data_IF_191697637065
#
_entry.id   IF_191697637065
#
_cell.length_a   1.000
_cell.length_b   1.000
_cell.length_c   1.000
_cell.angle_alpha   90.00
_cell.angle_beta   90.00
_cell.angle_gamma   90.00
#
_symmetry.space_group_name_H-M   'P 1'
#
loop_
_entity.id
_entity.type
_entity.pdbx_description
1 polymer ?
#
# COMPACT_ATOMS: atom_id res chain seq x y z
N UNK A 1 11.94 18.04 16.95
CA UNK A 1 13.36 17.04 16.98
C UNK A 1 12.37 15.97 16.21
N UNK A 2 11.64 14.88 16.49
CA UNK A 2 11.44 13.89 15.55
C UNK A 2 10.69 13.71 13.96
N UNK A 3 10.14 14.77 13.85
CA UNK A 3 9.45 14.77 12.36
C UNK A 3 10.33 15.38 11.29
N UNK A 4 11.96 16.11 11.78
CA UNK A 4 13.06 16.00 10.76
C UNK A 4 13.55 14.90 10.16
N UNK A 5 13.75 13.81 11.52
CA UNK A 5 14.32 12.60 11.02
C UNK A 5 13.26 11.62 10.32
N UNK A 6 12.02 11.87 10.32
CA UNK A 6 10.62 11.47 9.83
C UNK A 6 10.91 11.67 8.50
N UNK A 7 11.04 12.95 8.09
CA UNK A 7 11.19 13.64 6.93
C UNK A 7 12.22 13.48 6.02
N UNK A 8 13.58 13.03 7.22
CA UNK A 8 14.80 12.90 6.47
C UNK A 8 14.70 11.04 5.75
N UNK A 9 14.02 10.13 6.73
CA UNK A 9 14.21 8.70 6.56
C UNK A 9 13.10 8.90 5.50
N UNK A 10 11.91 9.40 5.16
CA UNK A 10 11.04 9.14 4.08
C UNK A 10 11.24 9.15 2.65
N UNK A 11 12.34 10.58 2.90
CA UNK A 11 13.37 11.11 1.80
C UNK A 11 14.15 10.30 1.45
N UNK A 12 14.92 9.42 1.92
CA UNK A 12 16.24 8.69 1.78
C UNK A 12 15.36 7.16 1.31
N UNK A 13 14.08 6.98 1.50
CA UNK A 13 13.44 5.56 1.24
C UNK A 13 12.94 6.44 -0.41
N UNK A 14 12.47 7.48 -0.31
CA UNK A 14 11.97 8.03 -1.85
C UNK A 14 12.87 7.94 -2.95
N UNK A 15 14.14 8.15 -2.25
CA UNK A 15 15.54 8.37 -3.46
C UNK A 15 15.40 6.67 -3.77
N UNK A 16 15.93 5.84 -3.12
CA UNK A 16 15.98 4.88 -2.94
C UNK A 16 15.53 3.51 -4.09
N UNK A 17 13.84 4.18 -3.88
CA UNK A 17 12.77 3.69 -4.81
C UNK A 17 12.72 4.40 -6.51
N UNK A 18 12.80 5.80 -6.18
CA UNK A 18 13.23 6.74 -7.71
C UNK A 18 13.78 5.49 -8.33
N UNK A 19 15.25 5.64 -7.79
CA UNK A 19 16.55 4.72 -8.18
C UNK A 19 16.13 3.84 -9.21
N UNK A 20 15.30 2.82 -8.43
CA UNK A 20 14.44 1.47 -9.16
C UNK A 20 13.86 2.20 -10.37
N UNK A 21 14.08 1.91 -11.94
CA UNK A 21 13.06 2.06 -13.17
C UNK A 21 11.92 1.97 -13.15
N UNK A 22 11.04 2.78 -12.29
CA UNK A 22 9.46 2.24 -13.01
C UNK A 22 9.07 1.78 -11.66
N UNK A 23 9.70 1.18 -10.61
CA UNK A 23 8.88 1.18 -9.53
C UNK A 23 7.29 1.49 -8.92
N UNK A 24 7.01 0.50 -9.25
CA UNK A 24 4.95 0.89 -9.23
C UNK A 24 4.31 1.06 -8.10
N UNK A 25 4.75 1.40 -7.06
CA UNK A 25 4.06 2.17 -5.78
C UNK A 25 5.28 2.78 -4.99
N UNK A 26 4.78 3.94 -4.37
CA UNK A 26 5.74 4.78 -3.39
C UNK A 26 6.05 4.15 -2.87
N UNK A 27 7.61 4.03 -1.60
CA UNK A 27 8.26 3.91 -1.21
C UNK A 27 8.03 2.78 0.26
N UNK A 28 7.11 3.92 0.91
CA UNK A 28 6.56 3.27 2.02
C UNK A 28 4.94 2.58 1.65
N UNK A 29 4.98 2.16 0.79
CA UNK A 29 4.35 0.93 0.27
C UNK A 29 4.31 0.01 -0.56
N UNK A 30 5.60 0.05 -0.48
CA UNK A 30 6.89 -1.40 -1.07
C UNK A 30 6.66 -2.52 0.03
N UNK A 31 5.49 -3.08 0.14
CA UNK A 31 5.49 -4.45 0.26
C UNK A 31 5.04 -5.58 -0.11
N UNK A 32 5.80 -6.66 -0.40
CA UNK A 32 4.74 -7.73 -1.43
C UNK A 32 3.50 -7.99 -1.17
N UNK A 33 3.43 -8.10 -0.26
CA UNK A 33 1.81 -8.38 -0.14
C UNK A 33 0.80 -7.22 -0.68
N UNK A 34 1.40 -5.66 -0.66
CA UNK A 34 0.52 -4.77 -1.16
C UNK A 34 0.59 -5.04 -3.18
N UNK A 35 1.82 -5.57 -3.38
CA UNK A 35 2.38 -5.91 -4.90
C UNK A 35 1.17 -6.92 -5.00
N UNK A 36 0.74 -8.18 -4.16
CA UNK A 36 0.18 -9.31 -4.59
C UNK A 36 -1.44 -8.32 -4.52
N UNK A 37 -2.04 -7.52 -4.27
CA UNK A 37 -3.00 -7.08 -3.73
C UNK A 37 -3.28 -6.24 -5.54
N UNK A 38 -2.33 -5.79 -6.17
CA UNK A 38 -2.42 -4.64 -6.82
C UNK A 38 -2.47 -5.68 -8.44
N UNK A 39 -1.80 -6.76 -8.00
CA UNK A 39 -1.93 -7.93 -9.48
C UNK A 39 -3.41 -8.70 -9.33
N UNK A 40 -3.56 -9.02 -8.12
CA UNK A 40 -5.45 -9.11 -7.90
C UNK A 40 -6.25 -8.19 -8.26
N UNK A 41 -6.38 -7.03 -8.24
CA UNK A 41 -7.11 -6.15 -8.40
C UNK A 41 -7.29 -6.08 -9.91
N UNK A 42 -5.75 -6.09 -10.92
CA UNK A 42 -5.41 -6.62 -12.35
C UNK A 42 -5.92 -7.31 -12.67
N UNK A 43 -6.25 -8.36 -11.95
CA UNK A 43 -6.50 -10.01 -12.73
C UNK A 43 -7.70 -10.39 -12.69
N UNK A 44 -8.54 -9.39 -11.58
CA UNK A 44 -9.86 -9.24 -11.38
C UNK A 44 -10.43 -8.22 -12.29
N UNK A 45 -10.21 -7.65 -12.89
CA UNK A 45 -10.64 -7.11 -13.96
C UNK A 45 -11.17 -5.87 -13.12
N UNK A 46 -10.61 -5.36 -11.86
CA UNK A 46 -11.23 -4.00 -11.28
C UNK A 46 -10.12 -3.06 -11.54
N UNK A 47 -9.22 -2.78 -12.04
CA UNK A 47 -8.23 -2.17 -12.27
C UNK A 47 -7.31 -2.33 -14.10
N UNK A 48 -7.19 -1.41 -14.81
CA UNK A 48 -6.20 -2.26 -16.13
C UNK A 48 -5.19 -1.33 -16.00
N UNK A 49 -4.74 -0.08 -14.98
CA UNK A 49 -3.53 0.25 -14.72
C UNK A 49 -2.87 0.21 -12.91
N UNK A 50 -1.78 0.28 -13.05
CA UNK A 50 -1.15 0.17 -11.61
C UNK A 50 -1.29 1.20 -10.43
N UNK A 51 -1.94 2.56 -11.18
CA UNK A 51 -2.56 3.51 -10.47
C UNK A 51 -3.58 3.61 -9.97
N UNK A 52 -4.78 3.24 -10.87
CA UNK A 52 -5.88 2.38 -10.59
C UNK A 52 -6.20 1.17 -9.61
N UNK A 53 -5.38 0.02 -9.96
CA UNK A 53 -5.13 -1.19 -8.75
C UNK A 53 -5.02 -0.56 -7.27
N UNK A 54 -3.95 0.50 -7.75
CA UNK A 54 -3.90 1.16 -6.23
C UNK A 54 -4.96 1.94 -5.68
N UNK A 55 -5.22 2.71 -6.42
CA UNK A 55 -6.89 3.54 -5.87
C UNK A 55 -7.59 2.24 -5.23
N UNK A 56 -8.14 1.39 -6.51
CA UNK A 56 -8.68 0.25 -5.80
C UNK A 56 -8.37 -0.58 -4.45
N UNK A 57 -6.79 -1.05 -4.06
CA UNK A 57 -6.41 -1.17 -2.70
C UNK A 57 -6.45 -0.08 -1.63
N UNK A 58 -6.51 1.28 -2.07
CA UNK A 58 -6.35 1.77 -0.59
C UNK A 58 -8.24 2.15 0.01
N UNK A 59 -9.02 1.86 -1.45
CA UNK A 59 -10.32 1.55 -1.37
C UNK A 59 -10.91 0.38 -0.28
N UNK A 60 -10.28 -0.80 -0.33
CA UNK A 60 -10.41 -2.05 -0.13
C UNK A 60 -9.80 -2.26 1.36
N UNK A 61 -8.92 -1.34 1.67
CA UNK A 61 -8.03 -1.33 3.17
C UNK A 61 -9.26 -0.41 3.94
N UNK A 62 -9.77 0.91 3.10
CA UNK A 62 -10.83 1.78 3.85
C UNK A 62 -11.75 0.90 4.02
N UNK A 63 -12.25 0.02 3.67
CA UNK A 63 -13.57 -0.34 3.71
C UNK A 63 -13.74 -1.90 4.77
N UNK A 64 -12.60 -2.65 5.18
CA UNK A 64 -12.27 -3.20 5.99
C UNK A 64 -11.78 -2.84 7.73
N UNK A 65 -13.32 -2.04 8.50
CA UNK A 65 -13.50 -1.79 9.23
C UNK A 65 -13.57 -2.81 10.57
N UNK A 66 -13.14 -2.59 11.89
CA UNK A 66 -13.57 -3.72 13.09
C UNK A 66 -15.17 -4.81 12.93
N UNK A 67 -16.26 -3.95 12.23
CA UNK A 67 -17.11 -4.87 12.42
C UNK A 67 -17.22 -5.96 10.76
N UNK A 68 -16.18 -5.74 10.19
CA UNK A 68 -16.39 -6.02 8.60
C UNK A 68 -15.69 -7.67 9.09
N UNK A 69 -16.04 -8.86 8.78
CA UNK A 69 -15.79 -10.12 8.92
C UNK A 69 -15.19 -11.04 7.50
N UNK A 70 -13.83 -11.34 7.56
CA UNK A 70 -13.59 -12.08 6.48
C UNK A 70 -12.65 -13.43 6.86
N UNK A 71 -11.78 -13.78 5.51
CA UNK A 71 -11.26 -14.95 5.95
C UNK A 71 -9.70 -14.72 6.86
N UNK A 72 -9.59 -15.84 7.41
CA UNK A 72 -7.98 -15.54 8.24
C UNK A 72 -6.83 -15.22 7.43
N UNK A 73 -6.92 -15.54 6.15
CA UNK A 73 -5.58 -15.01 5.29
C UNK A 73 -5.80 -13.66 4.89
N UNK A 74 -7.11 -13.13 4.50
CA UNK A 74 -7.50 -11.90 4.45
C UNK A 74 -6.80 -10.91 5.74
N UNK A 75 -7.70 -11.44 6.88
CA UNK A 75 -6.99 -10.98 8.01
C UNK A 75 -5.36 -10.50 8.03
N UNK A 76 -4.92 -11.70 8.05
CA UNK A 76 -3.34 -11.91 8.20
C UNK A 76 -2.78 -10.74 7.15
N UNK A 77 -3.12 -10.97 5.98
CA UNK A 77 -2.56 -9.68 4.85
C UNK A 77 -2.59 -8.70 5.37
N UNK A 78 -4.15 -7.89 5.70
CA UNK A 78 -4.95 -6.94 6.07
C UNK A 78 -4.20 -5.92 7.29
N UNK A 79 -3.48 -6.77 8.42
CA UNK A 79 -2.97 -6.40 9.45
C UNK A 79 -1.30 -5.83 9.37
N UNK A 80 -1.18 -6.44 8.41
CA UNK A 80 0.14 -6.57 8.17
C UNK A 80 0.19 -4.90 7.00
N UNK A 81 -0.45 -5.05 6.38
CA UNK A 81 -0.42 -4.01 4.96
C UNK A 81 -1.62 -2.73 5.48
N UNK A 82 -2.56 -2.80 5.74
CA UNK A 82 -3.57 -1.63 6.54
C UNK A 82 -2.59 -0.40 7.06
N UNK A 83 -1.81 -1.01 8.51
CA UNK A 83 -1.06 0.20 9.44
C UNK A 83 0.23 1.05 7.97
N UNK A 84 0.71 0.43 6.95
CA UNK A 84 1.00 1.35 6.43
C UNK A 84 0.28 2.24 5.25
N UNK A 85 -0.95 2.01 5.06
CA UNK A 85 -1.50 3.08 4.45
C UNK A 85 -2.21 3.82 5.35
N UNK A 86 -2.87 3.46 6.66
CA UNK A 86 -3.12 4.27 7.38
C UNK A 86 -1.97 5.74 8.16
N UNK A 87 -0.39 5.04 8.29
CA UNK A 87 0.38 5.60 8.27
C UNK A 87 0.59 7.14 7.26
N UNK A 88 0.36 6.67 6.24
CA UNK A 88 0.43 7.98 5.30
C UNK A 88 -0.59 8.13 4.79
N UNK A 89 -1.93 7.85 5.40
CA UNK A 89 -2.87 8.91 4.97
C UNK A 89 -4.07 8.26 3.90
N UNK A 90 -3.57 7.35 3.59
CA UNK A 90 -3.88 7.12 2.29
C UNK A 90 -3.02 7.43 1.29
N UNK A 91 -2.65 8.91 1.17
CA UNK A 91 -1.86 9.95 0.55
C UNK A 91 -1.21 8.82 -1.36
#
# INVERSE_FOLDING_TARGET
>A
FGEEEWEKALKIQSDYVSSKNGFPVPAYYAHPIVMDRLIRAIKMGRAVTVDEALTVVKEDLKALGPSVKVSQKEYDEVVVVKPLFALMEYK
#
